data_IF_700430654582
#
_entry.id   IF_700430654582
#
_cell.length_a   1.000
_cell.length_b   1.000
_cell.length_c   1.000
_cell.angle_alpha   90.00
_cell.angle_beta   90.00
_cell.angle_gamma   90.00
#
_symmetry.space_group_name_H-M   'P 1'
#
loop_
_entity.id
_entity.type
_entity.pdbx_description
1 polymer ?
#
# COMPACT_ATOMS: atom_id res chain seq x y z
N UNK A 1 19.13 12.28 -37.25
CA UNK A 1 19.17 11.85 -35.57
C UNK A 1 18.20 12.69 -34.91
N UNK A 2 16.83 12.58 -34.53
CA UNK A 2 15.99 13.03 -33.31
C UNK A 2 16.35 12.71 -32.65
N UNK A 3 15.38 13.86 -31.68
CA UNK A 3 15.78 13.35 -30.14
C UNK A 3 14.73 12.41 -29.91
N UNK A 4 15.59 11.08 -29.10
CA UNK A 4 14.41 10.36 -28.76
C UNK A 4 13.85 10.98 -27.68
N UNK A 5 12.95 11.61 -27.22
CA UNK A 5 11.96 11.85 -26.15
C UNK A 5 11.49 10.79 -26.04
N UNK A 6 11.95 10.01 -25.32
CA UNK A 6 11.02 8.11 -24.67
C UNK A 6 10.75 9.58 -23.48
N UNK A 7 9.31 9.59 -23.75
CA UNK A 7 8.44 10.69 -22.71
C UNK A 7 8.32 9.60 -21.56
N UNK A 8 9.15 9.95 -20.57
CA UNK A 8 9.61 8.66 -19.51
C UNK A 8 8.29 8.38 -18.80
N UNK A 9 7.20 7.13 -18.77
CA UNK A 9 6.13 7.16 -17.97
C UNK A 9 6.49 7.58 -17.18
N UNK A 10 5.14 7.92 -16.19
CA UNK A 10 5.30 8.19 -14.56
C UNK A 10 5.32 7.22 -14.16
N UNK A 11 6.04 6.82 -13.28
CA UNK A 11 6.33 5.82 -12.30
C UNK A 11 5.71 6.45 -10.81
N UNK A 12 5.02 5.69 -10.39
CA UNK A 12 3.87 5.79 -8.97
C UNK A 12 5.09 5.53 -8.50
N UNK A 13 5.67 4.44 -8.61
CA UNK A 13 7.04 4.15 -7.04
C UNK A 13 7.75 5.32 -7.03
N UNK A 14 8.43 5.57 -8.03
CA UNK A 14 9.12 6.70 -8.12
C UNK A 14 8.58 8.26 -7.24
N UNK A 15 7.46 8.58 -7.85
CA UNK A 15 6.50 9.71 -7.43
C UNK A 15 6.59 9.63 -5.53
N UNK A 16 6.24 8.32 -5.30
CA UNK A 16 5.96 8.03 -3.77
C UNK A 16 7.40 8.53 -2.92
N UNK A 17 8.36 7.82 -3.68
CA UNK A 17 9.69 7.82 -2.53
C UNK A 17 10.27 9.57 -3.06
N UNK A 18 9.56 10.15 -4.46
CA UNK A 18 9.76 11.76 -4.21
C UNK A 18 9.19 12.78 -3.36
N UNK A 19 7.98 12.05 -2.92
CA UNK A 19 7.03 12.53 -1.83
C UNK A 19 7.51 12.27 -0.40
N UNK A 20 8.05 11.17 -0.22
CA UNK A 20 8.83 10.76 1.07
C UNK A 20 10.37 11.48 1.44
N UNK A 21 11.08 11.76 0.36
CA UNK A 21 11.90 12.32 0.56
C UNK A 21 11.83 13.92 0.78
N UNK A 22 10.78 14.35 0.20
CA UNK A 22 10.31 15.85 0.38
C UNK A 22 9.47 16.14 2.16
N UNK A 23 8.80 15.46 1.98
CA UNK A 23 8.35 15.39 3.51
C UNK A 23 9.51 15.37 4.84
N UNK A 24 10.62 14.16 4.61
CA UNK A 24 11.77 14.26 5.69
C UNK A 24 12.12 15.24 5.42
N UNK A 25 12.36 16.60 4.51
CA UNK A 25 12.95 17.67 4.23
C UNK A 25 11.92 18.93 5.62
N UNK A 26 10.37 18.73 5.67
CA UNK A 26 10.11 19.41 6.42
C UNK A 26 10.02 19.45 7.45
N UNK A 27 10.50 20.84 8.70
CA UNK A 27 10.39 20.97 9.86
C UNK A 27 9.33 20.17 10.58
N UNK A 28 9.72 19.09 11.36
CA UNK A 28 9.00 18.35 12.34
C UNK A 28 8.38 19.28 13.16
N UNK A 29 8.44 20.69 13.60
CA UNK A 29 7.55 21.46 13.93
C UNK A 29 7.18 22.37 13.16
N UNK A 30 6.31 22.46 12.58
CA UNK A 30 5.43 23.54 11.98
C UNK A 30 4.72 24.41 13.51
N UNK A 31 5.62 25.70 13.39
CA UNK A 31 4.49 26.70 14.70
C UNK A 31 3.63 27.07 13.47
N UNK A 32 2.88 27.15 13.71
CA UNK A 32 1.78 28.28 12.67
C UNK A 32 2.19 27.83 11.29
N UNK A 33 1.23 26.60 11.02
CA UNK A 33 0.76 26.75 9.28
C UNK A 33 1.61 26.91 8.22
N UNK A 34 2.68 27.21 8.36
CA UNK A 34 4.27 27.15 6.86
C UNK A 34 4.33 26.22 6.24
N UNK A 35 4.04 24.96 7.03
CA UNK A 35 3.91 23.73 6.06
C UNK A 35 2.59 22.94 6.10
N UNK A 36 1.69 23.98 5.66
CA UNK A 36 0.61 23.60 5.22
C UNK A 36 0.54 22.78 3.17
N UNK A 37 1.06 24.65 3.06
CA UNK A 37 0.92 24.41 1.52
C UNK A 37 2.12 22.92 1.10
N UNK A 38 3.03 22.80 1.66
CA UNK A 38 3.86 21.68 1.02
C UNK A 38 3.43 20.66 1.14
N UNK A 39 2.18 19.99 2.61
CA UNK A 39 1.92 18.92 3.19
C UNK A 39 0.85 18.89 2.31
N UNK A 40 -0.20 20.03 1.87
CA UNK A 40 -1.22 19.66 0.67
C UNK A 40 -0.27 19.82 -0.60
N UNK A 41 0.49 20.06 -1.35
CA UNK A 41 1.52 19.39 -2.40
C UNK A 41 1.73 17.97 -2.38
N UNK A 42 2.41 17.42 -1.53
CA UNK A 42 2.12 16.37 -0.85
C UNK A 42 1.14 15.77 -1.25
N UNK A 43 0.41 15.82 -0.30
CA UNK A 43 -0.96 15.10 -0.27
C UNK A 43 -1.38 14.57 -1.86
N UNK A 44 -1.52 15.76 -2.78
CA UNK A 44 -1.99 16.19 -4.21
C UNK A 44 -1.03 15.29 -5.09
N UNK A 45 -0.14 14.75 -4.79
CA UNK A 45 0.79 13.96 -5.39
C UNK A 45 0.58 12.81 -5.44
N UNK A 46 0.74 12.08 -4.13
CA UNK A 46 0.10 11.03 -3.49
C UNK A 46 -1.59 10.51 -4.12
N UNK A 47 -2.31 11.39 -3.93
CA UNK A 47 -3.56 11.73 -4.71
C UNK A 47 -3.36 11.18 -6.35
N UNK A 48 -2.87 11.95 -6.94
CA UNK A 48 -2.22 12.34 -8.28
C UNK A 48 -1.62 10.44 -8.64
N UNK A 49 -0.49 10.03 -7.92
CA UNK A 49 -0.02 8.47 -8.22
C UNK A 49 -0.99 7.63 -7.38
N UNK A 50 -2.45 7.51 -6.57
CA UNK A 50 -3.02 6.65 -6.49
C UNK A 50 -4.11 6.86 -7.93
N UNK A 51 -4.65 7.33 -8.85
CA UNK A 51 -5.22 7.92 -10.04
C UNK A 51 -4.07 7.11 -11.06
N UNK A 52 -3.13 6.74 -10.95
CA UNK A 52 -2.03 6.32 -12.06
C UNK A 52 -2.29 4.97 -11.43
N UNK A 53 -2.04 4.08 -10.54
CA UNK A 53 -1.88 2.92 -9.97
C UNK A 53 -1.97 2.52 -8.24
N UNK A 54 -3.72 3.19 -8.37
CA UNK A 54 -3.63 2.32 -6.73
C UNK A 54 -2.98 0.88 -6.56
N UNK A 55 -2.97 0.19 -7.55
CA UNK A 55 -2.57 -1.18 -7.09
C UNK A 55 -0.97 -1.07 -7.03
N UNK A 56 0.17 -0.58 -7.85
CA UNK A 56 1.44 -0.44 -7.52
C UNK A 56 1.41 0.61 -5.91
N UNK A 57 0.90 1.53 -5.84
CA UNK A 57 0.72 2.44 -4.43
C UNK A 57 0.67 1.14 -3.30
N UNK A 58 -0.39 0.36 -3.31
CA UNK A 58 -0.20 -0.73 -2.21
C UNK A 58 0.45 -1.62 -1.82
N UNK A 59 1.28 -1.63 -3.20
CA UNK A 59 2.38 -3.18 -3.70
C UNK A 59 3.55 -2.54 -3.03
N UNK A 60 3.86 -1.15 -3.09
CA UNK A 60 4.53 -0.62 -2.53
C UNK A 60 5.20 -0.41 -1.02
N UNK A 61 3.98 -0.06 -0.51
CA UNK A 61 3.37 -0.54 1.04
C UNK A 61 3.87 -2.22 1.62
N UNK A 62 3.24 -2.80 0.87
CA UNK A 62 3.09 -4.31 1.33
C UNK A 62 4.44 -4.79 0.96
N UNK A 63 5.50 -4.28 0.19
CA UNK A 63 6.74 -4.80 -0.12
C UNK A 63 8.01 -3.73 0.38
N UNK A 64 7.04 -3.05 1.26
CA UNK A 64 7.91 -2.11 2.10
C UNK A 64 8.87 -1.51 1.11
N UNK A 65 8.37 -0.68 0.23
CA UNK A 65 9.34 -0.32 -1.20
C UNK A 65 9.15 1.65 -1.13
N UNK A 66 8.90 2.17 0.22
CA UNK A 66 9.00 3.98 0.25
C UNK A 66 10.00 3.92 0.92
N UNK A 67 10.73 4.61 0.48
CA UNK A 67 12.54 5.02 1.58
C UNK A 67 12.00 5.98 2.17
N UNK A 68 12.82 6.35 3.57
CA UNK A 68 12.93 7.43 4.48
C UNK A 68 13.14 6.50 5.71
N UNK A 69 12.88 7.62 6.95
CA UNK A 69 12.62 7.26 7.96
C UNK A 69 11.50 6.33 8.55
N UNK A 70 11.42 5.75 9.24
CA UNK A 70 9.95 4.85 9.57
C UNK A 70 8.74 5.68 9.82
N UNK A 71 8.91 7.03 10.52
CA UNK A 71 7.91 8.12 10.44
C UNK A 71 7.36 8.65 9.33
N UNK A 72 8.53 8.93 8.51
CA UNK A 72 8.11 9.39 6.97
C UNK A 72 7.52 8.59 6.51
N UNK A 73 7.92 7.59 6.23
CA UNK A 73 7.53 6.30 5.66
C UNK A 73 6.05 5.83 6.24
N UNK A 74 5.72 5.73 7.43
CA UNK A 74 4.56 5.45 8.09
C UNK A 74 3.55 6.84 7.28
N UNK A 75 3.87 7.64 7.59
CA UNK A 75 2.82 9.13 7.21
C UNK A 75 2.45 8.71 5.70
N UNK A 76 3.65 8.35 4.90
CA UNK A 76 3.29 8.26 3.27
C UNK A 76 2.49 6.76 2.94
N UNK A 77 2.21 6.26 3.79
CA UNK A 77 1.84 4.53 3.83
C UNK A 77 0.13 4.77 4.41
N UNK A 78 0.00 5.47 5.34
CA UNK A 78 -0.84 5.92 5.75
C UNK A 78 -2.12 7.03 4.90
N UNK A 79 -1.47 7.86 4.82
CA UNK A 79 -1.33 8.85 3.88
C UNK A 79 -2.21 8.53 2.67
N UNK A 80 -1.39 7.32 2.00
CA UNK A 80 -2.14 6.75 0.45
C UNK A 80 -3.04 5.36 1.10
N UNK A 81 -3.56 4.76 2.14
CA UNK A 81 -4.81 4.06 2.27
C UNK A 81 -6.04 4.75 2.99
N UNK A 82 -5.14 5.71 3.77
CA UNK A 82 -6.78 6.50 4.02
C UNK A 82 -7.36 7.18 2.40
N UNK A 83 -6.41 7.93 1.87
CA UNK A 83 -7.31 8.53 0.59
C UNK A 83 -7.67 7.43 -0.24
N UNK A 84 -7.40 6.34 -0.55
CA UNK A 84 -7.83 5.54 -0.99
C UNK A 84 -9.37 4.85 -1.00
N UNK A 85 -9.45 4.90 0.18
CA UNK A 85 -10.70 4.26 0.86
C UNK A 85 -11.57 5.56 0.61
N UNK A 86 -11.28 6.82 1.46
CA UNK A 86 -12.02 7.82 1.09
C UNK A 86 -12.57 8.15 -0.02
N UNK A 87 -11.63 7.71 -1.60
CA UNK A 87 -11.93 7.71 -2.97
C UNK A 87 -13.01 6.49 -3.40
N UNK A 88 -12.83 5.63 -2.51
CA UNK A 88 -14.22 4.29 -2.84
C UNK A 88 -15.48 5.53 -2.15
N UNK A 89 -15.23 6.06 -0.83
CA UNK A 89 -16.56 6.33 -0.56
C UNK A 89 -17.06 7.44 -0.72
N UNK A 90 -16.41 8.23 -1.94
CA UNK A 90 -17.36 9.54 -2.90
C UNK A 90 -16.67 10.86 -2.31
N UNK A 91 -15.94 11.05 -1.68
CA UNK A 91 -15.32 12.20 -0.70
C UNK A 91 -14.81 12.67 -1.99
N UNK A 92 -14.99 14.15 -1.94
CA UNK A 92 -14.55 15.17 -2.46
C UNK A 92 -12.87 15.38 -2.58
N UNK A 93 -12.37 16.20 -3.91
CA UNK A 93 -11.11 15.95 -3.97
C UNK A 93 -10.38 16.85 -2.90
N UNK A 94 -11.54 17.79 -1.94
CA UNK A 94 -10.82 19.16 -1.25
C UNK A 94 -10.64 17.96 0.36
N UNK A 95 -11.66 17.10 0.66
CA UNK A 95 -11.72 16.12 1.67
C UNK A 95 -10.45 15.17 1.60
N UNK A 96 -10.60 14.98 0.57
CA UNK A 96 -9.31 13.42 0.29
C UNK A 96 -7.63 14.19 0.70
N UNK A 97 -7.89 15.48 0.00
CA UNK A 97 -6.27 15.92 0.57
C UNK A 97 -6.04 16.39 1.95
N UNK A 98 -7.18 16.70 2.78
CA UNK A 98 -7.31 17.30 4.11
C UNK A 98 -7.33 15.59 4.99
N UNK A 99 -7.88 14.87 4.35
CA UNK A 99 -7.19 13.42 5.17
C UNK A 99 -5.65 13.27 4.26
N UNK A 100 -5.33 13.23 3.05
CA UNK A 100 -3.54 13.07 3.12
C UNK A 100 -2.67 13.74 4.02
N UNK A 101 -3.32 15.00 4.15
CA UNK A 101 -2.38 15.97 5.25
C UNK A 101 -2.45 15.71 6.49
N UNK A 102 -3.39 15.45 6.85
CA UNK A 102 -4.06 15.02 8.59
C UNK A 102 -3.25 13.22 8.62
N UNK A 103 -3.47 12.69 7.69
CA UNK A 103 -2.43 10.87 7.74
C UNK A 103 -1.37 11.46 7.57
N UNK A 104 -0.36 12.62 6.92
CA UNK A 104 1.31 12.77 6.90
C UNK A 104 2.19 13.11 7.77
N UNK A 105 0.56 13.98 9.03
CA UNK A 105 1.19 14.59 10.08
C UNK A 105 0.95 13.29 11.38
N UNK A 106 0.71 12.05 11.09
CA UNK A 106 0.04 10.95 12.52
C UNK A 106 1.48 10.66 12.80
N UNK A 107 1.65 10.51 13.93
CA UNK A 107 2.67 9.59 14.28
C UNK A 107 2.56 8.06 14.11
N UNK A 108 2.99 7.26 14.44
CA UNK A 108 2.57 5.50 14.28
C UNK A 108 2.34 5.51 16.27
N UNK A 109 2.28 6.51 16.65
CA UNK A 109 2.24 6.08 18.74
C UNK A 109 0.43 7.17 18.55
N UNK A 110 -0.12 7.62 17.55
CA UNK A 110 -0.79 8.55 17.49
C UNK A 110 -2.17 7.68 17.13
N UNK A 111 -2.91 6.16 17.27
CA UNK A 111 -3.62 5.39 16.51
C UNK A 111 -5.02 5.52 17.37
N UNK A 112 -5.19 5.91 18.46
CA UNK A 112 -6.60 5.78 19.36
C UNK A 112 -7.47 6.83 18.48
N UNK A 113 -8.46 6.50 18.21
CA UNK A 113 -9.24 7.91 17.39
C UNK A 113 -10.10 8.12 19.10
N UNK A 114 -9.95 9.65 18.92
CA UNK A 114 -10.55 10.52 20.25
C UNK A 114 -12.11 9.77 20.20
N UNK A 115 -12.71 9.94 21.42
CA UNK A 115 -14.15 9.25 21.80
C UNK A 115 -15.18 10.61 20.68
N UNK A 116 -14.80 11.63 20.29
CA UNK A 116 -15.57 12.30 19.62
C UNK A 116 -15.11 12.63 17.71
N UNK A 117 -14.36 11.68 17.61
CA UNK A 117 -13.44 11.30 16.48
C UNK A 117 -14.45 11.68 14.90
N UNK A 118 -14.17 12.58 14.35
CA UNK A 118 -14.71 12.54 12.52
C UNK A 118 -14.76 11.18 11.79
N UNK A 119 -15.31 10.86 11.12
CA UNK A 119 -15.38 9.55 9.75
C UNK A 119 -13.70 10.03 9.39
N UNK A 120 -13.30 10.72 9.16
CA UNK A 120 -12.33 11.02 8.51
C UNK A 120 -10.97 10.81 9.33
N UNK A 121 -11.06 11.31 10.82
CA UNK A 121 -10.10 10.87 11.62
C UNK A 121 -10.09 9.27 12.27
N UNK A 122 -11.27 8.40 12.01
CA UNK A 122 -11.55 7.26 12.30
C UNK A 122 -10.48 6.65 11.43
N UNK A 123 -10.59 7.10 9.73
CA UNK A 123 -10.23 6.29 8.72
C UNK A 123 -8.53 6.57 8.65
N UNK A 124 -8.40 7.68 8.98
CA UNK A 124 -6.92 7.58 9.33
C UNK A 124 -6.03 6.83 10.14
N UNK A 125 -6.93 6.75 11.46
CA UNK A 125 -6.38 6.00 12.65
C UNK A 125 -6.46 4.46 11.83
N UNK A 126 -7.59 4.40 11.30
CA UNK A 126 -7.13 2.90 10.78
C UNK A 126 -6.72 2.47 10.24
N UNK A 127 -6.53 3.52 8.71
CA UNK A 127 -5.01 3.48 8.06
C UNK A 127 -3.36 3.07 9.10
N UNK A 128 -3.35 3.99 10.04
CA UNK A 128 -2.54 4.19 10.53
C UNK A 128 -1.97 2.86 11.52
N UNK A 129 -3.24 2.45 11.91
CA UNK A 129 -3.01 1.29 12.79
C UNK A 129 -2.53 -0.03 11.47
N UNK A 130 -3.13 -0.56 10.77
CA UNK A 130 -3.25 -1.07 9.47
C UNK A 130 -1.59 -0.94 9.30
N UNK A 131 -1.06 -0.09 8.60
CA UNK A 131 0.19 0.23 8.74
C UNK A 131 1.30 -0.27 9.75
N UNK A 132 0.75 -0.20 11.19
CA UNK A 132 1.90 -0.41 12.07
C UNK A 132 1.58 -1.98 12.34
N UNK A 133 0.67 -2.94 11.75
CA UNK A 133 0.54 -4.16 11.80
C UNK A 133 1.25 -4.86 10.33
N UNK A 134 1.48 -4.32 9.79
CA UNK A 134 2.23 -4.88 8.56
C UNK A 134 3.37 -4.45 8.03
N UNK A 135 3.59 -3.10 8.94
CA UNK A 135 4.87 -2.57 8.48
C UNK A 135 6.10 -2.63 9.40
N UNK A 136 5.72 -4.16 10.64
CA UNK A 136 6.27 -4.20 12.06
C UNK A 136 7.94 -3.71 11.72
N UNK A 137 8.63 -2.63 12.37
CA UNK A 137 10.13 -2.99 12.95
C UNK A 137 10.60 -3.95 12.63
N UNK A 138 10.22 -5.39 13.22
CA UNK A 138 11.06 -6.47 12.31
C UNK A 138 10.24 -7.11 12.02
N UNK A 139 10.04 -7.90 10.70
CA UNK A 139 9.64 -8.24 9.91
C UNK A 139 9.01 -9.99 10.33
N UNK A 140 9.73 -10.03 11.39
CA UNK A 140 9.68 -11.38 12.15
C UNK A 140 8.28 -11.43 12.96
N UNK A 141 7.97 -10.36 13.30
CA UNK A 141 6.37 -9.90 14.19
C UNK A 141 5.73 -9.30 13.73
N UNK A 142 5.90 -8.86 11.87
CA UNK A 142 4.64 -8.40 11.27
C UNK A 142 3.63 -9.42 11.01
N UNK A 143 2.79 -8.36 11.18
CA UNK A 143 1.06 -9.29 10.96
C UNK A 143 1.12 -9.39 9.08
N UNK A 144 0.13 -10.80 8.81
CA UNK A 144 0.09 -10.84 7.55
C UNK A 144 -1.43 -9.89 7.16
N UNK A 145 -1.16 -9.13 5.60
CA UNK A 145 -2.45 -8.60 5.03
C UNK A 145 -4.13 -9.06 5.49
N UNK A 146 -3.95 -10.17 6.00
CA UNK A 146 -5.43 -10.78 6.92
C UNK A 146 -5.70 -10.37 7.85
N UNK A 147 -4.97 -10.96 8.67
CA UNK A 147 -4.62 -11.15 10.31
C UNK A 147 -4.46 -9.35 10.43
N UNK A 148 -3.93 -8.81 9.67
CA UNK A 148 -4.29 -7.29 10.05
C UNK A 148 -5.53 -6.54 9.70
N UNK A 149 -6.03 -7.18 8.73
CA UNK A 149 -7.79 -6.51 8.78
C UNK A 149 -8.73 -7.18 9.70
N UNK A 150 -8.25 -8.83 10.27
CA UNK A 150 -9.31 -9.00 11.26
C UNK A 150 -8.91 -8.47 12.42
N UNK A 151 -7.55 -8.23 12.87
CA UNK A 151 -7.38 -7.63 14.13
C UNK A 151 -8.26 -5.93 13.85
N UNK A 152 -7.99 -5.37 13.28
CA UNK A 152 -8.95 -3.88 12.69
C UNK A 152 -10.08 -3.83 13.04
N UNK A 153 -11.03 -4.98 12.31
CA UNK A 153 -11.69 -5.17 12.25
C UNK A 153 -12.82 -5.64 13.92
N UNK A 154 -12.02 -6.60 14.20
CA UNK A 154 -12.63 -7.14 16.05
C UNK A 154 -12.50 -5.87 16.55
N UNK A 155 -11.17 -5.11 16.95
CA UNK A 155 -11.12 -4.16 18.14
C UNK A 155 -11.93 -2.67 17.80
N UNK A 156 -13.21 -2.81 17.39
CA UNK A 156 -14.38 -1.92 17.13
C UNK A 156 -15.61 -2.20 18.33
N UNK A 157 -15.85 -0.59 18.76
CA UNK A 157 -16.81 -0.64 19.93
C UNK A 157 -17.66 0.28 19.59
N UNK A 158 -17.88 0.72 18.23
CA UNK A 158 -18.83 1.87 17.98
C UNK A 158 -19.51 1.74 16.85
N UNK A 159 -20.43 1.81 16.11
CA UNK A 159 -21.25 1.73 15.00
C UNK A 159 -20.59 2.32 13.57
N UNK A 160 -19.50 3.84 13.78
CA UNK A 160 -19.23 4.10 12.53
C UNK A 160 -17.91 3.88 12.05
N UNK A 161 -16.97 3.63 13.25
CA UNK A 161 -16.06 2.73 13.64
C UNK A 161 -15.97 1.25 12.60
N UNK A 162 -17.09 0.44 13.06
CA UNK A 162 -17.31 -0.94 12.26
C UNK A 162 -17.73 -0.52 10.87
N UNK A 163 -18.59 0.21 10.49
CA UNK A 163 -18.76 0.69 8.62
C UNK A 163 -17.45 0.98 8.34
N UNK A 164 -16.72 1.53 8.73
CA UNK A 164 -15.21 2.36 8.02
C UNK A 164 -14.35 1.41 8.03
N UNK A 165 -14.29 0.60 8.90
CA UNK A 165 -13.79 -1.29 8.90
C UNK A 165 -13.84 -1.99 8.23
N UNK A 166 -15.08 -1.87 8.04
CA UNK A 166 -16.10 -2.86 6.40
C UNK A 166 -15.47 -2.50 5.48
N UNK A 167 -15.89 -0.52 5.45
CA UNK A 167 -15.22 -0.13 3.75
C UNK A 167 -13.94 -0.84 3.60
N UNK A 168 -13.10 -0.14 4.51
CA UNK A 168 -11.66 -0.33 4.29
C UNK A 168 -11.51 -1.65 3.98
N UNK A 169 -11.93 -2.99 4.57
CA UNK A 169 -11.53 -4.06 4.46
C UNK A 169 -12.03 -4.58 2.77
N UNK A 170 -13.00 -4.06 2.31
CA UNK A 170 -13.70 -3.88 1.16
C UNK A 170 -12.52 -3.51 0.25
N UNK A 171 -12.41 -2.34 0.45
CA UNK A 171 -11.44 -1.42 -0.58
C UNK A 171 -9.77 -2.40 -0.74
N UNK A 172 -9.71 -2.65 0.34
CA UNK A 172 -8.30 -3.24 0.32
C UNK A 172 -8.38 -5.05 -0.12
N UNK A 173 -9.31 -5.72 0.32
CA UNK A 173 -9.86 -7.00 -0.49
C UNK A 173 -8.95 -7.98 0.82
N UNK A 174 -9.06 -9.04 0.65
CA UNK A 174 -8.21 -10.18 1.64
C UNK A 174 -6.95 -9.92 1.51
N UNK A 175 -6.33 -10.00 0.44
CA UNK A 175 -5.20 -10.16 -0.56
C UNK A 175 -5.08 -8.67 -1.16
N UNK A 176 -4.27 -7.69 -0.80
CA UNK A 176 -4.00 -6.88 -1.12
C UNK A 176 -2.82 -6.70 -2.14
N UNK A 177 -2.68 -5.84 -3.26
CA UNK A 177 -1.33 -6.04 -3.81
C UNK A 177 -0.26 -6.21 -3.39
N UNK A 178 1.01 -6.86 -3.83
CA UNK A 178 2.17 -6.82 -3.19
C UNK A 178 2.25 -7.69 -1.88
N UNK A 179 0.84 -8.58 -1.65
CA UNK A 179 0.71 -9.51 -0.73
C UNK A 179 1.09 -10.86 -1.18
N UNK A 180 2.25 -11.51 -0.52
CA UNK A 180 3.13 -12.85 -0.89
C UNK A 180 1.97 -13.80 -0.55
N UNK A 181 1.48 -14.63 -1.86
CA UNK A 181 0.85 -15.55 -1.62
C UNK A 181 1.26 -17.21 -1.66
N UNK A 182 0.44 -18.16 -1.08
CA UNK A 182 0.95 -19.44 -1.84
C UNK A 182 -0.13 -20.16 -2.82
N UNK A 183 0.56 -20.78 -3.97
CA UNK A 183 -0.92 -21.27 -4.43
C UNK A 183 -0.97 -22.71 -4.26
N UNK A 184 -2.13 -23.40 -4.23
CA UNK A 184 -2.35 -24.76 -3.96
C UNK A 184 -1.81 -25.78 -5.36
N UNK A 185 -0.97 -24.92 -6.49
CA UNK A 185 -0.06 -26.07 -7.23
C UNK A 185 1.28 -25.57 -6.57
N UNK A 186 1.61 -25.45 -5.17
CA UNK A 186 3.15 -25.24 -4.57
C UNK A 186 4.04 -23.96 -4.92
N UNK A 187 3.38 -23.36 -6.23
CA UNK A 187 4.25 -21.98 -6.49
C UNK A 187 4.05 -20.77 -5.60
N UNK A 188 4.73 -20.08 -5.47
CA UNK A 188 4.80 -18.62 -4.38
C UNK A 188 4.25 -18.07 -5.49
N UNK A 189 3.27 -16.86 -5.88
CA UNK A 189 2.61 -15.61 -6.55
C UNK A 189 3.09 -14.20 -5.26
N UNK A 190 2.90 -13.50 -6.27
CA UNK A 190 2.40 -11.88 -5.51
C UNK A 190 1.14 -11.74 -6.27
N UNK A 191 -0.01 -10.89 -5.25
CA UNK A 191 -0.99 -10.19 -6.05
C UNK A 191 -0.61 -8.86 -6.66
N UNK A 192 -0.73 -8.95 -7.51
CA UNK A 192 -0.84 -7.52 -8.86
C UNK A 192 -2.15 -6.85 -8.58
N UNK A 193 -3.50 -7.09 -8.48
CA UNK A 193 -4.39 -6.77 -8.96
C UNK A 193 -5.73 -7.22 -7.67
N UNK A 194 -6.22 -6.19 -7.42
CA UNK A 194 -7.97 -6.72 -6.13
C UNK A 194 -8.87 -7.30 -6.74
N UNK A 195 -9.59 -6.24 -7.98
CA UNK A 195 -10.71 -6.71 -8.68
C UNK A 195 -10.41 -6.93 -10.12
N UNK A 196 -10.44 -7.70 -10.71
CA UNK A 196 -10.26 -9.17 -10.01
C UNK A 196 -9.19 -9.70 -9.57
N UNK A 197 -9.15 -10.55 -8.32
CA UNK A 197 -7.87 -10.83 -7.91
C UNK A 197 -6.67 -11.25 -8.88
N UNK A 198 -5.97 -10.28 -9.56
CA UNK A 198 -4.61 -11.16 -9.89
C UNK A 198 -3.32 -11.45 -9.22
N UNK A 199 -2.80 -12.16 -9.91
CA UNK A 199 -1.49 -12.65 -8.90
C UNK A 199 -0.37 -13.04 -10.12
N UNK A 200 0.81 -12.53 -9.73
CA UNK A 200 2.07 -13.18 -10.87
C UNK A 200 2.72 -14.00 -9.71
N UNK A 201 3.44 -15.34 -10.78
CA UNK A 201 4.15 -15.95 -9.78
C UNK A 201 5.37 -15.75 -10.02
N UNK A 202 6.63 -16.25 -8.63
CA UNK A 202 7.27 -15.33 -8.62
C UNK A 202 8.33 -16.80 -7.95
N UNK A 203 8.17 -17.79 -8.38
CA UNK A 203 8.45 -19.42 -8.20
C UNK A 203 7.85 -20.46 -8.98
N UNK A 204 8.48 -21.22 -9.84
CA UNK A 204 8.24 -22.86 -9.90
C UNK A 204 7.04 -23.57 -9.35
N UNK A 205 6.36 -24.54 -9.45
CA UNK A 205 5.74 -25.47 -8.52
C UNK A 205 7.30 -26.20 -7.27
N UNK A 206 8.24 -26.46 -8.04
CA UNK A 206 9.02 -26.34 -7.23
C UNK A 206 9.56 -25.88 -6.31
N UNK A 207 9.13 -24.41 -5.47
CA UNK A 207 9.43 -23.47 -5.30
C UNK A 207 10.93 -22.68 -5.20
N UNK A 208 11.47 -23.45 -6.68
CA UNK A 208 13.10 -22.55 -7.52
C UNK A 208 12.50 -20.87 -8.16
N UNK A 209 12.77 -20.45 -7.04
CA UNK A 209 12.82 -18.72 -7.74
C UNK A 209 12.77 -18.00 -9.22
N UNK A 210 11.95 -17.66 -9.65
CA UNK A 210 11.63 -17.35 -11.09
C UNK A 210 12.91 -15.73 -11.52
N UNK A 211 13.92 -16.47 -12.29
CA UNK A 211 14.46 -15.34 -12.79
C UNK A 211 14.05 -13.94 -12.96
N UNK A 212 14.85 -13.02 -13.32
CA UNK A 212 14.56 -11.66 -13.74
C UNK A 212 14.24 -11.93 -15.13
N UNK A 213 14.31 -12.59 -15.92
CA UNK A 213 13.77 -12.52 -17.27
C UNK A 213 12.52 -13.48 -17.65
N UNK A 214 12.47 -14.31 -16.57
CA UNK A 214 11.43 -15.50 -16.86
C UNK A 214 10.35 -14.54 -15.96
N UNK A 215 10.28 -13.54 -14.88
CA UNK A 215 9.23 -12.75 -14.84
C UNK A 215 8.78 -12.32 -15.71
N UNK A 216 9.60 -11.37 -16.55
CA UNK A 216 9.09 -10.70 -17.57
C UNK A 216 8.29 -11.36 -18.82
N UNK A 217 8.50 -12.36 -18.54
CA UNK A 217 7.80 -13.52 -19.80
C UNK A 217 6.83 -13.91 -18.99
N UNK A 218 6.40 -14.20 -17.64
CA UNK A 218 5.39 -14.72 -17.06
C UNK A 218 4.11 -13.51 -16.96
N UNK A 219 2.69 -14.00 -17.28
CA UNK A 219 2.01 -13.45 -17.09
C UNK A 219 0.86 -13.59 -15.86
N UNK A 220 0.41 -12.27 -15.44
CA UNK A 220 -0.70 -12.70 -14.95
C UNK A 220 -1.68 -13.56 -14.90
N UNK A 221 -1.93 -14.26 -13.52
CA UNK A 221 -3.14 -15.00 -13.45
C UNK A 221 -4.14 -14.85 -12.99
N UNK A 222 -5.32 -15.40 -13.17
CA UNK A 222 -6.57 -14.63 -11.90
C UNK A 222 -6.51 -15.44 -11.08
N UNK A 223 -6.66 -15.23 -9.52
CA UNK A 223 -6.44 -16.15 -8.40
C UNK A 223 -7.75 -17.36 -8.75
N UNK A 224 -7.43 -18.54 -8.21
CA UNK A 224 -9.01 -19.72 -8.36
C UNK A 224 -8.97 -19.73 -9.75
N UNK A 225 -9.07 -19.23 -10.99
CA UNK A 225 -9.56 -19.72 -11.83
C UNK A 225 -9.15 -20.84 -12.46
N UNK A 226 -7.84 -21.65 -11.77
CA UNK A 226 -8.17 -22.93 -12.26
C UNK A 226 -7.10 -23.07 -10.88
N UNK A 227 -8.21 -24.83 -9.81
CA UNK A 227 -7.76 -25.42 -8.98
C UNK A 227 -6.08 -24.96 -8.37
N UNK A 228 -4.97 -25.60 -8.99
CA UNK A 228 -3.95 -24.91 -8.81
C UNK A 228 -3.38 -23.41 -8.80
N UNK A 229 -3.97 -22.64 -9.13
CA UNK A 229 -4.07 -21.31 -8.83
C UNK A 229 -4.99 -20.54 -7.56
N UNK A 230 -5.63 -21.49 -7.10
CA UNK A 230 -6.25 -20.65 -5.73
C UNK A 230 -4.92 -20.68 -4.69
N UNK A 231 -5.66 -19.31 -4.28
CA UNK A 231 -4.76 -19.33 -2.81
C UNK A 231 -4.88 -19.71 -1.64
N UNK A 232 -3.85 -20.25 -1.19
CA UNK A 232 -4.05 -21.53 0.11
C UNK A 232 -3.03 -20.41 1.73
N UNK A 233 -2.83 -19.49 0.99
CA UNK A 233 -2.57 -18.10 2.02
C UNK A 233 -1.61 -17.52 1.57
N UNK A 234 -1.32 -16.55 2.60
CA UNK A 234 -0.55 -15.47 2.35
C UNK A 234 0.74 -15.97 3.31
N UNK A 235 1.82 -15.36 2.64
CA UNK A 235 3.46 -15.62 3.25
C UNK A 235 4.16 -14.63 3.82
N UNK A 236 5.01 -14.92 4.71
CA UNK A 236 6.04 -13.72 5.23
C UNK A 236 7.19 -13.48 4.19
N UNK A 237 7.63 -12.35 3.86
CA UNK A 237 9.08 -12.46 3.09
C UNK A 237 10.11 -13.14 3.46
N UNK A 238 9.89 -13.28 4.82
CA UNK A 238 11.16 -14.62 5.64
C UNK A 238 11.08 -15.71 5.19
N UNK A 239 9.74 -16.18 5.34
CA UNK A 239 9.29 -17.91 4.79
C UNK A 239 9.63 -17.73 3.43
N UNK A 240 9.39 -16.84 2.17
CA UNK A 240 9.41 -16.53 0.95
C UNK A 240 10.51 -16.80 0.04
N UNK A 241 11.70 -16.53 1.05
CA UNK A 241 13.40 -16.12 0.80
C UNK A 241 13.40 -15.80 -0.80
N UNK A 242 12.31 -15.28 -0.96
CA UNK A 242 12.50 -14.53 -2.35
C UNK A 242 12.86 -13.02 -2.35
N UNK A 243 13.75 -12.26 -3.58
CA UNK A 243 14.10 -11.10 -3.83
C UNK A 243 13.21 -10.72 -5.54
N UNK A 244 12.75 -10.12 -5.46
CA UNK A 244 12.16 -9.58 -6.96
C UNK A 244 12.32 -7.66 -6.93
N UNK A 245 12.16 -6.94 -8.32
CA UNK A 245 11.96 -5.73 -8.63
C UNK A 245 10.63 -6.11 -8.65
N UNK A 246 9.57 -4.76 -8.32
CA UNK A 246 8.46 -4.35 -8.76
C UNK A 246 8.45 -4.39 -9.94
N UNK A 247 9.35 -3.39 -10.58
CA UNK A 247 9.58 -3.32 -12.27
C UNK A 247 9.17 -4.26 -13.42
N UNK A 248 9.84 -5.65 -12.48
CA UNK A 248 9.61 -6.92 -13.48
C UNK A 248 8.00 -7.21 -13.56
N UNK A 249 7.49 -6.98 -11.90
CA UNK A 249 6.22 -7.58 -11.96
C UNK A 249 5.08 -6.53 -12.52
N UNK A 250 5.37 -5.35 -12.30
CA UNK A 250 4.29 -4.16 -12.50
C UNK A 250 4.76 -3.01 -13.52
N UNK A 251 5.70 -3.13 -14.45
CA UNK A 251 6.41 -2.49 -15.38
C UNK A 251 6.49 -1.02 -15.00
N UNK A 252 7.03 -0.20 -16.15
CA UNK A 252 7.52 1.11 -15.70
C UNK A 252 6.38 2.01 -14.66
N UNK A 253 5.75 1.37 -14.40
CA UNK A 253 4.67 2.32 -13.19
C UNK A 253 5.25 2.17 -12.23
N UNK A 254 6.23 1.17 -11.77
CA UNK A 254 6.65 0.29 -10.62
C UNK A 254 8.53 0.74 -10.50
N UNK A 255 8.88 1.98 -11.49
CA UNK A 255 10.25 2.28 -11.91
C UNK A 255 10.69 3.41 -10.92
N UNK A 256 11.91 2.94 -9.76
CA UNK A 256 12.35 3.72 -9.09
C UNK A 256 13.44 4.66 -9.59
#
# INVERSE_FOLDING_TARGET
>A
MGPDTRQQQPSVLRTLNDSARRLAQLPCATHDGDGAPDLRAIARELLVALGQGADIALAAIMLNQIAGTHAVRHGIETALLAMLVAQDMQQSHVELLDIGIAALTITAEDALPAKSASPEQILVALASQYCTLVSSRNYLRSALPDQALQTIFLDRDSGTERLLAQHFMQVLGKYPPGTLVRLRSGELAVVTRRDPTLIHPLSTVQGVPLSPEELKHTLPRAAGVTAACAIVGAVHESEAQLHFSMRHVWGDGAQL
#
